data_IF_462378952856
#
_entry.id   IF_462378952856
#
_cell.length_a   1.000
_cell.length_b   1.000
_cell.length_c   1.000
_cell.angle_alpha   90.00
_cell.angle_beta   90.00
_cell.angle_gamma   90.00
#
_symmetry.space_group_name_H-M   'P 1'
#
loop_
_entity.id
_entity.type
_entity.pdbx_description
1 polymer ?
#
# COMPACT_ATOMS: atom_id res chain seq x y z
N UNK A 1 37.71 22.59 -28.31
CA UNK A 1 37.01 21.51 -29.26
C UNK A 1 36.12 20.52 -29.16
N UNK A 2 35.39 20.73 -27.86
CA UNK A 2 33.48 20.81 -28.67
C UNK A 2 33.21 19.88 -29.65
N UNK A 3 32.17 19.21 -29.51
CA UNK A 3 31.29 19.25 -29.95
C UNK A 3 29.84 18.42 -28.86
N UNK A 4 29.00 19.19 -28.35
CA UNK A 4 28.04 18.55 -27.30
C UNK A 4 27.02 18.63 -28.56
N UNK A 5 26.37 17.61 -27.94
CA UNK A 5 24.79 17.45 -28.03
C UNK A 5 23.75 17.17 -27.07
N UNK A 6 22.78 17.74 -27.00
CA UNK A 6 22.27 18.02 -25.79
C UNK A 6 20.17 17.94 -25.87
N UNK A 7 19.78 17.18 -25.38
CA UNK A 7 18.20 16.79 -25.01
C UNK A 7 17.54 16.22 -26.48
N UNK A 8 16.87 15.18 -26.41
CA UNK A 8 15.27 15.81 -25.85
C UNK A 8 14.73 14.22 -25.71
N UNK A 9 14.28 14.39 -24.14
CA UNK A 9 13.19 13.93 -23.48
C UNK A 9 12.44 12.88 -24.41
N UNK A 10 12.54 11.56 -23.54
CA UNK A 10 11.38 10.78 -22.86
C UNK A 10 11.57 9.55 -21.68
N UNK A 11 11.44 10.31 -20.57
CA UNK A 11 11.81 9.82 -19.50
C UNK A 11 10.45 8.89 -19.09
N UNK A 12 10.64 6.78 -20.18
CA UNK A 12 9.98 6.43 -19.50
C UNK A 12 10.81 5.59 -18.39
N UNK A 13 10.58 5.91 -16.98
CA UNK A 13 11.28 5.28 -15.81
C UNK A 13 9.86 4.52 -15.55
N UNK A 14 10.28 3.40 -16.16
CA UNK A 14 9.59 2.06 -15.58
C UNK A 14 10.65 1.45 -14.19
N UNK A 15 10.46 2.20 -13.45
CA UNK A 15 10.66 1.64 -11.80
C UNK A 15 10.13 0.24 -11.62
N UNK A 16 9.67 -0.84 -12.29
CA UNK A 16 9.44 -1.74 -11.55
C UNK A 16 9.74 -2.24 -10.07
N UNK A 17 9.21 -1.09 -9.27
CA UNK A 17 9.64 -1.12 -7.69
C UNK A 17 8.31 -1.58 -7.13
N UNK A 18 8.76 -2.79 -7.32
CA UNK A 18 7.85 -3.86 -6.22
C UNK A 18 6.91 -3.01 -5.08
N UNK A 19 5.60 -3.23 -5.65
CA UNK A 19 4.76 -2.26 -5.07
C UNK A 19 3.51 -3.37 -4.63
N UNK A 20 4.01 -4.95 -4.01
CA UNK A 20 3.12 -5.94 -3.79
C UNK A 20 2.13 -5.55 -2.94
N UNK A 21 2.25 -4.81 -1.88
CA UNK A 21 1.62 -4.23 -0.47
C UNK A 21 0.13 -4.04 -1.48
N UNK A 22 0.14 -2.47 -1.50
CA UNK A 22 -0.85 -1.55 -1.83
C UNK A 22 -1.95 -2.43 -2.93
N UNK A 23 -1.14 -3.73 -4.10
CA UNK A 23 -2.35 -3.99 -4.58
C UNK A 23 -2.89 -5.45 -3.99
N UNK A 24 -2.49 -5.93 -2.95
CA UNK A 24 -3.07 -6.99 -2.25
C UNK A 24 -4.38 -6.31 -1.51
N UNK A 25 -3.97 -5.42 -0.39
CA UNK A 25 -4.76 -4.32 -0.11
C UNK A 25 -6.56 -3.91 -1.13
N UNK A 26 -6.19 -3.37 -2.09
CA UNK A 26 -6.93 -3.06 -3.24
C UNK A 26 -7.79 -4.25 -3.56
N UNK A 27 -7.12 -5.63 -3.94
CA UNK A 27 -8.05 -6.76 -4.13
C UNK A 27 -9.15 -7.35 -2.75
N UNK A 28 -8.16 -7.16 -1.82
CA UNK A 28 -9.04 -7.54 0.02
C UNK A 28 -10.06 -6.66 -0.09
N UNK A 29 -9.95 -5.10 -0.78
CA UNK A 29 -11.50 -4.27 -0.65
C UNK A 29 -12.45 -4.62 -1.42
N UNK A 30 -11.83 -4.88 -2.83
CA UNK A 30 -13.13 -5.29 -3.73
C UNK A 30 -13.71 -6.36 -3.23
N UNK A 31 -13.02 -7.56 -2.94
CA UNK A 31 -13.39 -9.38 -2.57
C UNK A 31 -14.39 -8.86 -1.35
N UNK A 32 -14.09 -7.62 -0.45
CA UNK A 32 -15.19 -7.22 0.75
C UNK A 32 -16.60 -6.62 -0.11
N UNK A 33 -16.40 -6.14 -1.19
CA UNK A 33 -17.43 -5.31 -1.51
C UNK A 33 -18.41 -6.23 -2.54
N UNK A 34 -18.07 -7.49 -2.89
CA UNK A 34 -18.52 -8.95 -4.08
C UNK A 34 -18.79 -9.43 -2.67
N UNK A 35 -18.68 -9.84 -1.76
CA UNK A 35 -19.42 -10.41 -0.42
C UNK A 35 -20.19 -9.46 0.26
N UNK A 36 -20.50 -8.92 0.25
CA UNK A 36 -21.81 -7.24 0.19
C UNK A 36 -22.83 -7.40 -0.37
N UNK A 37 -21.85 -7.60 -2.02
CA UNK A 37 -23.07 -7.48 -3.34
C UNK A 37 -23.43 -8.81 -3.28
N UNK A 38 -22.83 -9.85 -2.66
CA UNK A 38 -23.27 -11.29 -2.65
C UNK A 38 -24.52 -11.60 -1.34
N UNK A 39 -23.91 -10.82 -0.37
CA UNK A 39 -24.99 -10.96 0.59
C UNK A 39 -26.52 -10.64 0.32
N UNK A 40 -26.45 -9.25 -0.68
CA UNK A 40 -27.36 -8.55 -1.17
C UNK A 40 -28.83 -9.67 -1.53
N UNK A 41 -27.38 -10.34 -2.40
CA UNK A 41 -28.07 -11.37 -3.12
C UNK A 41 -29.05 -12.32 -3.18
N UNK A 42 -28.55 -12.93 -1.82
CA UNK A 42 -29.17 -14.21 -1.07
C UNK A 42 -30.62 -14.52 -1.35
N UNK A 43 -30.92 -13.01 -0.71
CA UNK A 43 -32.82 -13.05 -0.67
C UNK A 43 -33.04 -13.79 -1.86
N UNK A 44 -32.58 -13.33 -3.39
CA UNK A 44 -32.95 -13.70 -4.44
C UNK A 44 -32.22 -14.50 -5.10
N UNK A 45 -31.58 -15.68 -4.39
CA UNK A 45 -31.18 -16.87 -4.86
C UNK A 45 -32.10 -17.73 -4.80
N UNK A 46 -32.04 -18.90 -5.25
CA UNK A 46 -32.57 -20.10 -5.50
C UNK A 46 -32.14 -20.93 -4.23
N UNK A 47 -32.71 -21.70 -3.27
CA UNK A 47 -32.84 -22.71 -2.16
C UNK A 47 -34.07 -22.08 -1.15
N UNK A 48 -34.39 -23.13 -0.33
CA UNK A 48 -34.70 -22.92 1.00
C UNK A 48 -34.35 -21.31 2.07
N UNK A 49 -35.67 -21.36 2.96
CA UNK A 49 -34.95 -20.74 3.88
C UNK A 49 -34.14 -20.96 4.49
N UNK A 50 -33.27 -22.09 5.16
CA UNK A 50 -32.73 -22.67 5.57
C UNK A 50 -31.84 -22.67 5.14
N UNK A 51 -31.64 -22.58 3.88
CA UNK A 51 -30.12 -22.38 2.75
C UNK A 51 -29.91 -21.05 2.39
N UNK A 52 -30.74 -19.87 2.59
CA UNK A 52 -30.61 -18.60 2.59
C UNK A 52 -29.60 -18.02 3.88
N UNK A 53 -30.09 -18.55 5.05
CA UNK A 53 -29.59 -18.24 6.25
C UNK A 53 -28.57 -18.62 6.35
N UNK A 54 -27.96 -20.21 6.26
CA UNK A 54 -26.78 -20.64 6.28
C UNK A 54 -25.83 -19.76 4.89
N UNK A 55 -26.21 -19.95 3.94
CA UNK A 55 -25.74 -18.77 2.77
C UNK A 55 -24.93 -17.62 4.04
N UNK A 56 -25.84 -16.65 3.87
CA UNK A 56 -25.97 -15.81 4.76
C UNK A 56 -24.84 -15.61 5.81
N UNK A 57 -25.34 -16.41 6.47
CA UNK A 57 -24.19 -16.41 7.70
C UNK A 57 -22.63 -16.93 7.08
N UNK A 58 -22.56 -17.33 6.21
CA UNK A 58 -21.22 -18.12 5.55
C UNK A 58 -20.68 -16.30 4.98
N UNK A 59 -21.49 -16.14 4.12
CA UNK A 59 -20.83 -14.49 3.51
C UNK A 59 -20.63 -13.55 4.79
N UNK A 60 -21.31 -13.61 5.92
CA UNK A 60 -21.26 -12.78 7.20
C UNK A 60 -19.61 -13.08 7.46
N UNK A 61 -19.78 -14.50 8.03
CA UNK A 61 -17.60 -15.05 8.74
C UNK A 61 -16.78 -14.24 7.61
N UNK A 62 -17.48 -14.51 6.42
CA UNK A 62 -16.33 -14.54 5.34
C UNK A 62 -15.50 -12.76 5.35
N UNK A 63 -16.99 -11.91 5.58
CA UNK A 63 -16.90 -10.33 5.19
C UNK A 63 -15.75 -10.06 6.74
N UNK A 64 -16.28 -10.65 7.95
CA UNK A 64 -15.59 -10.19 9.27
C UNK A 64 -14.03 -10.62 8.56
N UNK A 65 -13.73 -12.07 8.62
CA UNK A 65 -12.11 -12.65 8.35
C UNK A 65 -11.44 -11.23 7.03
N UNK A 66 -12.13 -10.67 6.06
CA UNK A 66 -11.38 -10.17 4.77
C UNK A 66 -11.53 -8.83 5.58
N UNK A 67 -12.54 -7.75 6.57
CA UNK A 67 -12.40 -7.02 7.48
C UNK A 67 -11.05 -6.85 8.55
N UNK A 68 -11.36 -8.04 9.00
CA UNK A 68 -9.71 -8.60 10.09
C UNK A 68 -8.55 -7.98 9.43
N UNK A 69 -8.52 -8.95 8.37
CA UNK A 69 -7.12 -8.66 7.09
C UNK A 69 -6.89 -7.33 6.69
N UNK A 70 -8.06 -6.20 6.05
CA UNK A 70 -7.74 -5.07 6.02
C UNK A 70 -7.27 -4.66 6.89
N UNK A 71 -7.82 -4.54 8.07
CA UNK A 71 -7.23 -3.39 9.21
C UNK A 71 -5.75 -4.14 9.41
N UNK A 72 -5.33 -5.30 9.90
CA UNK A 72 -3.73 -5.78 9.66
C UNK A 72 -2.61 -5.39 8.81
N UNK A 73 -3.37 -5.30 7.37
CA UNK A 73 -2.36 -4.56 6.23
C UNK A 73 -2.53 -3.10 6.37
N UNK A 74 -3.84 -2.11 7.13
CA UNK A 74 -3.27 -0.79 6.95
C UNK A 74 -2.94 -0.58 7.80
N UNK A 75 -2.59 -0.95 9.01
CA UNK A 75 -1.46 -0.91 10.77
C UNK A 75 -0.11 -1.11 10.00
N UNK A 76 0.50 -2.26 9.31
CA UNK A 76 1.53 -2.76 9.07
C UNK A 76 2.29 -1.72 7.76
N UNK A 77 1.53 -1.07 6.83
CA UNK A 77 1.90 0.08 5.87
C UNK A 77 1.93 1.37 6.34
N UNK A 78 0.87 1.15 7.53
CA UNK A 78 1.42 2.84 8.21
C UNK A 78 2.64 3.07 9.08
N UNK A 79 2.93 1.56 9.81
CA UNK A 79 3.67 1.64 10.68
C UNK A 79 5.36 1.81 9.93
N UNK A 80 5.25 1.31 8.04
CA UNK A 80 6.28 1.19 7.82
C UNK A 80 6.36 2.80 7.14
N UNK A 81 5.78 3.16 6.99
CA UNK A 81 5.89 4.74 5.99
C UNK A 81 6.69 5.59 7.29
N UNK A 82 6.33 5.41 8.24
CA UNK A 82 7.38 6.20 9.25
C UNK A 82 8.35 5.89 9.56
N UNK A 83 8.79 4.72 9.23
CA UNK A 83 10.35 4.47 9.30
C UNK A 83 10.95 4.71 8.60
N UNK A 84 10.64 5.23 7.46
CA UNK A 84 11.00 5.39 5.98
C UNK A 84 12.06 6.91 6.00
N UNK A 85 11.30 7.82 6.84
CA UNK A 85 11.31 9.25 6.27
C UNK A 85 12.31 9.63 7.55
N UNK A 86 12.73 8.65 8.70
CA UNK A 86 13.55 9.23 9.53
C UNK A 86 15.34 9.27 9.49
N UNK A 87 15.89 8.34 8.12
CA UNK A 87 17.02 7.70 7.70
C UNK A 87 17.36 8.84 7.13
N UNK A 88 16.72 9.73 6.14
CA UNK A 88 17.49 10.75 5.44
C UNK A 88 17.76 12.07 6.16
N UNK A 89 17.45 12.35 7.33
CA UNK A 89 17.67 13.81 8.50
C UNK A 89 18.90 14.20 9.34
N UNK A 90 20.10 12.57 9.09
CA UNK A 90 20.70 12.95 10.10
C UNK A 90 22.10 13.13 9.26
N UNK A 91 22.92 12.94 7.79
CA UNK A 91 23.56 13.29 7.38
C UNK A 91 24.30 14.06 7.07
N UNK A 92 22.91 15.16 7.09
CA UNK A 92 23.62 16.87 6.50
C UNK A 92 24.21 18.04 7.85
N UNK A 93 24.12 17.18 8.55
CA UNK A 93 24.48 18.21 10.14
C UNK A 93 25.76 17.53 10.95
N UNK A 94 26.72 16.58 10.39
CA UNK A 94 27.86 15.91 10.62
C UNK A 94 29.23 16.43 9.62
N UNK A 95 28.76 17.41 8.82
CA UNK A 95 30.08 18.17 7.87
C UNK A 95 30.19 19.14 7.64
N UNK A 96 29.63 19.95 8.47
CA UNK A 96 29.36 21.33 8.59
C UNK A 96 30.61 21.87 9.84
N UNK A 97 30.70 20.93 10.70
CA UNK A 97 31.03 21.75 12.10
C UNK A 97 32.98 21.33 11.88
N UNK A 98 33.43 20.51 11.00
CA UNK A 98 34.93 20.26 11.10
C UNK A 98 35.90 21.50 10.16
N UNK A 99 35.57 22.36 9.50
CA UNK A 99 35.98 23.15 8.41
C UNK A 99 36.04 24.62 9.02
N UNK A 100 36.28 24.87 10.09
CA UNK A 100 36.55 26.35 10.80
C UNK A 100 37.89 26.40 11.31
N UNK A 101 39.01 25.38 11.37
CA UNK A 101 39.92 25.70 12.13
C UNK A 101 41.74 25.41 11.48
N UNK A 102 41.16 25.48 9.92
CA UNK A 102 42.81 25.52 9.09
C UNK A 102 43.00 27.07 8.57
N UNK A 103 42.25 27.89 8.88
CA UNK A 103 42.39 29.20 8.30
C UNK A 103 42.94 30.56 9.16
N UNK A 104 43.94 30.26 10.04
CA UNK A 104 44.88 31.23 10.40
C UNK A 104 45.99 30.66 10.68
N UNK A 105 47.41 30.80 10.32
CA UNK A 105 48.54 30.63 10.88
C UNK A 105 49.66 31.19 9.25
#
# INVERSE_FOLDING_TARGET
MSSSIVVTSASTAASTSSSGGASELGKLKKQLADLYAQLRQVPQGIGDAKQKIAQAKLIQAQIQLVQAQIQNLEKKESAEKTKSSSQHKQVDRRTDAHRLLDVYA
#
